data_IF_795850682240
#
_entry.id   IF_795850682240
#
_cell.length_a   1.000
_cell.length_b   1.000
_cell.length_c   1.000
_cell.angle_alpha   90.00
_cell.angle_beta   90.00
_cell.angle_gamma   90.00
#
_symmetry.space_group_name_H-M   'P 1'
#
loop_
_entity.id
_entity.type
_entity.pdbx_description
1 polymer ?
#
# COMPACT_ATOMS: atom_id res chain seq x y z
N UNK A 1 -3.33 -9.87 40.26
CA UNK A 1 -4.97 -10.46 40.15
C UNK A 1 -5.17 -9.34 38.84
N UNK A 2 -5.44 -8.23 38.81
CA UNK A 2 -5.29 -7.33 37.73
C UNK A 2 -5.02 -7.63 36.28
N UNK A 3 -3.45 -7.52 36.67
CA UNK A 3 -2.64 -8.05 35.28
C UNK A 3 -2.97 -9.25 34.88
N UNK A 4 -2.71 -10.25 35.47
CA UNK A 4 -3.31 -12.10 35.10
C UNK A 4 -4.63 -11.58 34.42
N UNK A 5 -5.92 -10.93 34.73
CA UNK A 5 -7.17 -10.44 34.12
C UNK A 5 -6.72 -9.92 32.85
N UNK A 6 -6.21 -8.78 32.49
CA UNK A 6 -5.51 -8.54 31.21
C UNK A 6 -5.06 -9.08 30.14
N UNK A 7 -3.92 -9.50 30.74
CA UNK A 7 -3.56 -10.76 29.90
C UNK A 7 -4.15 -12.09 29.24
N UNK A 8 -5.33 -12.34 30.48
CA UNK A 8 -6.54 -13.36 29.74
C UNK A 8 -7.44 -12.76 28.70
N UNK A 9 -7.72 -11.64 29.46
CA UNK A 9 -8.60 -11.45 27.93
C UNK A 9 -7.94 -10.84 26.69
N UNK A 10 -6.81 -10.53 26.57
CA UNK A 10 -6.12 -10.30 25.24
C UNK A 10 -5.33 -11.95 24.80
N UNK A 11 -5.97 -12.75 25.62
CA UNK A 11 -5.16 -14.70 24.62
C UNK A 11 -7.00 -14.79 24.33
N UNK A 12 -8.01 -14.47 24.93
CA UNK A 12 -9.34 -14.61 24.56
C UNK A 12 -10.07 -13.83 23.34
N UNK A 13 -9.36 -12.71 23.41
CA UNK A 13 -9.91 -12.10 22.02
C UNK A 13 -9.38 -12.63 20.97
N UNK A 14 -11.07 -12.96 20.32
CA UNK A 14 -10.44 -13.84 18.86
C UNK A 14 -9.64 -12.60 17.90
N UNK A 15 -9.21 -12.77 16.94
CA UNK A 15 -8.33 -11.75 16.15
C UNK A 15 -9.13 -10.96 15.59
N UNK A 16 -8.99 -9.41 15.50
CA UNK A 16 -9.65 -9.01 14.57
C UNK A 16 -9.57 -9.30 13.33
N UNK A 17 -10.23 -10.14 12.46
CA UNK A 17 -10.11 -10.27 11.10
C UNK A 17 -10.23 -8.85 10.41
N UNK A 18 -9.08 -7.80 10.13
CA UNK A 18 -9.30 -7.02 9.38
C UNK A 18 -10.06 -7.26 7.71
N UNK A 19 -10.77 -6.65 7.22
CA UNK A 19 -11.18 -7.27 5.98
C UNK A 19 -10.06 -6.57 5.01
N UNK A 20 -8.84 -7.76 4.25
CA UNK A 20 -8.16 -6.74 3.49
C UNK A 20 -8.63 -6.53 1.76
N UNK A 21 -10.18 -6.62 2.00
CA UNK A 21 -11.01 -6.28 0.32
C UNK A 21 -10.90 -4.92 0.69
N UNK A 22 -10.84 -3.63 1.52
CA UNK A 22 -10.21 -2.60 1.38
C UNK A 22 -9.00 -2.40 0.31
N UNK A 23 -7.93 -2.84 0.53
CA UNK A 23 -6.61 -2.92 -0.03
C UNK A 23 -6.76 -3.41 -1.23
N UNK A 24 -7.43 -4.16 -2.01
CA UNK A 24 -7.38 -4.57 -3.49
C UNK A 24 -8.37 -3.94 -4.39
N UNK A 25 -9.52 -2.86 -3.94
CA UNK A 25 -10.12 -2.59 -5.22
C UNK A 25 -10.45 -1.45 -4.82
N UNK A 26 -10.45 -0.09 -6.11
CA UNK A 26 -10.70 1.05 -6.20
C UNK A 26 -12.47 1.00 -6.69
N UNK A 27 -13.28 0.99 -6.00
CA UNK A 27 -14.70 1.38 -6.21
C UNK A 27 -14.61 2.70 -6.65
N UNK A 28 -15.77 2.83 -7.40
CA UNK A 28 -15.78 4.45 -7.99
C UNK A 28 -16.37 5.49 -6.77
N UNK A 29 -15.72 6.66 -7.18
CA UNK A 29 -15.52 7.30 -5.82
C UNK A 29 -14.48 7.30 -4.69
N UNK A 30 -13.80 6.24 -4.71
CA UNK A 30 -12.51 6.22 -3.83
C UNK A 30 -11.29 6.53 -4.96
N UNK A 31 -10.07 7.07 -4.41
CA UNK A 31 -8.58 6.93 -5.22
C UNK A 31 -7.31 7.10 -4.61
N UNK A 32 -6.53 6.97 -5.54
CA UNK A 32 -5.23 7.00 -4.49
C UNK A 32 -4.62 8.26 -4.99
N UNK A 33 -3.31 8.79 -3.85
CA UNK A 33 -2.90 9.47 -3.74
C UNK A 33 -1.33 9.90 -3.90
N UNK A 34 -0.53 10.57 -4.65
CA UNK A 34 0.51 10.26 -4.92
C UNK A 34 1.48 10.98 -3.48
N UNK A 35 0.48 11.97 -2.46
CA UNK A 35 1.11 12.65 -1.93
C UNK A 35 1.57 11.61 -0.32
N UNK A 36 0.82 10.72 -0.24
CA UNK A 36 1.17 9.69 0.39
C UNK A 36 1.51 8.16 0.18
N UNK A 37 2.47 8.10 -0.99
CA UNK A 37 2.44 6.89 -1.87
C UNK A 37 3.36 5.59 -1.29
N UNK A 38 3.68 5.53 0.29
CA UNK A 38 3.34 4.22 1.18
C UNK A 38 2.28 3.53 1.79
N UNK A 39 1.89 4.63 1.73
CA UNK A 39 0.46 4.64 2.63
C UNK A 39 -0.95 3.88 1.90
N UNK A 40 -1.05 4.36 0.43
CA UNK A 40 -1.80 4.66 -0.36
C UNK A 40 -1.54 3.62 -1.34
N UNK A 41 -1.44 1.95 -0.66
CA UNK A 41 -1.33 1.22 -2.12
C UNK A 41 -1.98 -0.12 -1.60
N UNK A 42 -2.21 -0.66 -3.02
CA UNK A 42 -2.61 -1.49 -3.59
C UNK A 42 -2.70 -2.70 -3.41
N UNK A 43 -2.71 -3.74 -2.87
CA UNK A 43 -2.24 -5.07 -2.67
C UNK A 43 -3.09 -6.57 -3.33
N UNK A 44 -2.59 -7.01 -4.59
CA UNK A 44 -3.50 -8.41 -5.09
C UNK A 44 -3.41 -9.19 -3.84
N UNK A 45 -5.02 -10.26 -4.49
CA UNK A 45 -4.95 -10.93 -3.82
C UNK A 45 -4.20 -12.02 -2.65
N UNK A 46 -3.26 -12.55 -3.85
CA UNK A 46 -2.03 -13.45 -3.64
C UNK A 46 -1.17 -12.92 -2.88
N UNK A 47 -1.06 -11.50 -2.50
CA UNK A 47 0.27 -10.69 -1.96
C UNK A 47 1.25 -10.32 -2.88
N UNK A 48 1.22 -11.09 -3.93
CA UNK A 48 2.48 -10.94 -5.06
C UNK A 48 3.04 -9.50 -5.46
N UNK A 49 1.93 -8.91 -5.85
CA UNK A 49 1.82 -7.49 -6.31
C UNK A 49 1.62 -6.46 -5.77
N UNK A 50 1.65 -5.09 -5.47
CA UNK A 50 1.40 -4.20 -5.09
C UNK A 50 1.61 -2.98 -6.19
N UNK A 51 0.66 -2.00 -6.08
CA UNK A 51 0.29 -0.84 -7.04
C UNK A 51 -0.31 0.39 -6.31
N UNK A 52 0.58 1.35 -6.85
CA UNK A 52 -0.04 2.91 -6.57
C UNK A 52 0.89 3.73 -7.26
N UNK A 53 0.84 4.68 -6.24
CA UNK A 53 2.38 6.10 -6.80
C UNK A 53 3.25 5.75 -6.40
N UNK A 54 4.19 5.62 -7.65
CA UNK A 54 6.03 5.58 -7.20
C UNK A 54 6.42 6.41 -8.00
N UNK A 55 7.67 7.09 -6.57
CA UNK A 55 8.52 8.23 -7.20
C UNK A 55 9.46 8.24 -8.42
N UNK A 56 9.58 8.87 -9.53
CA UNK A 56 10.44 8.97 -10.51
C UNK A 56 10.90 9.55 -10.95
N UNK A 57 11.32 10.95 -9.53
CA UNK A 57 12.28 11.65 -9.38
C UNK A 57 11.66 12.76 -8.33
N UNK A 58 11.97 13.89 -8.57
CA UNK A 58 11.69 15.44 -7.58
C UNK A 58 10.03 15.46 -7.96
N UNK A 59 9.33 15.61 -6.80
CA UNK A 59 7.72 15.37 -7.08
C UNK A 59 6.86 14.97 -8.18
N UNK A 60 7.95 14.33 -8.81
CA UNK A 60 7.08 13.23 -10.12
C UNK A 60 6.71 12.01 -9.69
N UNK A 61 5.79 11.65 -10.20
CA UNK A 61 5.38 10.61 -9.54
C UNK A 61 4.46 9.81 -11.00
N UNK A 62 4.35 8.43 -11.25
CA UNK A 62 3.81 7.26 -12.11
C UNK A 62 3.29 6.10 -11.11
N UNK A 63 2.13 6.36 -11.57
CA UNK A 63 0.65 5.20 -11.25
C UNK A 63 1.80 3.62 -11.79
N UNK A 64 2.40 2.46 -10.76
CA UNK A 64 3.66 1.69 -11.14
C UNK A 64 3.11 0.24 -10.29
N UNK A 65 3.01 -1.02 -10.83
CA UNK A 65 2.49 -2.34 -10.29
C UNK A 65 4.06 -2.71 -9.89
N UNK A 66 4.36 -3.66 -9.00
CA UNK A 66 5.61 -4.14 -8.18
C UNK A 66 5.58 -4.89 -7.74
N UNK A 67 6.61 -6.00 -7.27
CA UNK A 67 6.52 -7.41 -6.74
C UNK A 67 6.52 -6.76 -5.00
N UNK A 68 5.49 -6.94 -4.27
CA UNK A 68 4.96 -6.93 -2.96
C UNK A 68 6.32 -6.95 -1.91
N UNK A 69 7.03 -8.17 -2.24
CA UNK A 69 8.10 -8.58 -1.29
C UNK A 69 9.17 -7.80 -2.28
N UNK A 70 9.89 -6.52 -1.08
CA UNK A 70 11.11 -6.16 -1.59
C UNK A 70 12.37 -6.81 -2.60
N UNK A 71 13.02 -6.21 -2.72
CA UNK A 71 14.29 -6.62 -3.39
C UNK A 71 15.77 -6.63 -2.54
N UNK A 72 16.84 -7.41 -2.85
CA UNK A 72 17.95 -7.24 -1.70
C UNK A 72 18.23 -5.85 -0.69
N UNK A 73 17.89 -5.12 -1.97
CA UNK A 73 18.36 -3.96 -1.54
C UNK A 73 17.00 -2.69 -0.90
N UNK A 74 16.20 -3.58 -0.27
CA UNK A 74 14.94 -2.35 -0.25
C UNK A 74 14.34 -1.65 -1.04
N UNK A 75 15.03 -1.65 -2.79
CA UNK A 75 14.06 -0.96 -4.04
C UNK A 75 12.89 -2.41 -4.15
N UNK A 76 11.43 -1.37 -4.89
CA UNK A 76 10.76 -1.55 -5.13
C UNK A 76 11.23 -2.37 -6.51
N UNK A 77 10.70 -3.37 -7.40
CA UNK A 77 11.14 -4.31 -8.57
C UNK A 77 9.86 -3.67 -9.76
N UNK A 78 9.73 -2.77 -10.06
CA UNK A 78 8.76 -2.32 -10.92
C UNK A 78 8.66 -3.37 -12.25
N UNK A 79 7.38 -3.81 -12.42
CA UNK A 79 7.06 -5.00 -13.35
C UNK A 79 6.33 -4.29 -14.93
N UNK A 80 5.37 -2.56 -14.06
CA UNK A 80 4.31 -2.12 -15.16
C UNK A 80 4.42 -0.68 -14.46
N UNK A 81 4.21 0.25 -15.90
CA UNK A 81 3.90 1.77 -15.42
C UNK A 81 3.28 2.48 -16.17
N UNK A 82 2.36 3.11 -15.76
CA UNK A 82 0.76 3.70 -16.45
C UNK A 82 1.62 5.26 -17.16
N UNK A 83 1.82 6.01 -16.38
CA UNK A 83 2.21 7.42 -17.41
C UNK A 83 3.41 7.74 -17.33
N UNK A 84 4.52 7.00 -17.85
CA UNK A 84 5.93 6.77 -17.81
C UNK A 84 6.53 8.02 -18.45
N UNK A 85 5.83 8.57 -19.30
CA UNK A 85 6.72 9.66 -20.28
C UNK A 85 6.05 11.07 -19.76
N UNK A 86 4.80 11.00 -18.77
CA UNK A 86 4.11 11.96 -18.06
C UNK A 86 3.92 12.31 -16.84
N UNK A 87 4.68 12.00 -15.73
CA UNK A 87 4.59 12.21 -14.35
C UNK A 87 3.51 12.53 -13.83
N UNK A 88 3.23 12.93 -12.76
CA UNK A 88 1.96 13.96 -12.10
C UNK A 88 2.73 14.37 -10.73
N UNK A 89 2.60 15.88 -10.76
CA UNK A 89 3.15 16.09 -9.31
C UNK A 89 2.30 15.97 -8.41
N UNK A 90 3.27 15.38 -7.60
CA UNK A 90 3.20 15.13 -5.78
C UNK A 90 2.30 16.50 -5.23
N UNK A 91 3.15 17.51 -5.65
CA UNK A 91 2.48 18.87 -5.40
C UNK A 91 1.15 19.09 -5.89
N UNK A 92 0.17 20.02 -5.60
CA UNK A 92 -0.58 20.45 -6.05
C UNK A 92 -0.43 22.04 -6.44
N UNK A 93 0.58 22.22 -6.85
CA UNK A 93 1.44 23.47 -7.31
C UNK A 93 1.05 23.70 -9.11
#
# INVERSE_FOLDING_TARGET
MFISFVLFLAITSPPLSASKADQLTLTAGSSVSAKKPDLDVLTSPTDIFSAGFHPVGENAYCFAIWFTEPSHNSSRTIVWMANRDKPVNGRSS
#
